data_IF_380339461502
#
_entry.id   IF_380339461502
#
_cell.length_a   1.000
_cell.length_b   1.000
_cell.length_c   1.000
_cell.angle_alpha   90.00
_cell.angle_beta   90.00
_cell.angle_gamma   90.00
#
_symmetry.space_group_name_H-M   'P 1'
#
loop_
_entity.id
_entity.type
_entity.pdbx_description
1 polymer ?
#
# COMPACT_ATOMS: atom_id res chain seq x y z
N UNK A 1 1.05 31.95 0.30
CA UNK A 1 0.82 30.23 -0.60
C UNK A 1 0.08 29.94 -0.40
N UNK A 2 -0.29 29.50 -2.51
CA UNK A 2 -1.49 28.51 -2.66
C UNK A 2 -1.87 27.53 -1.89
N UNK A 3 -3.07 26.90 -1.90
CA UNK A 3 -3.89 26.21 -1.00
C UNK A 3 -3.08 24.91 -1.49
N UNK A 4 -2.88 24.33 -2.94
CA UNK A 4 -2.38 23.08 -3.19
C UNK A 4 -0.46 23.84 -2.90
N UNK A 5 0.32 24.62 -2.77
CA UNK A 5 1.52 24.69 -1.87
C UNK A 5 1.21 24.23 -0.79
N UNK A 6 0.14 24.30 -0.12
CA UNK A 6 0.46 23.80 1.39
C UNK A 6 -0.20 22.71 1.44
N UNK A 7 -0.79 21.86 0.13
CA UNK A 7 -1.53 20.58 0.75
C UNK A 7 -0.29 19.68 0.31
N UNK A 8 0.74 20.19 -1.00
CA UNK A 8 1.68 19.75 -1.23
C UNK A 8 3.18 19.48 -0.34
N UNK A 9 2.69 20.50 0.64
CA UNK A 9 4.28 20.52 1.68
C UNK A 9 3.95 19.17 2.88
N UNK A 10 2.29 19.41 2.93
CA UNK A 10 1.58 18.55 4.41
C UNK A 10 1.89 17.04 3.39
N UNK A 11 1.58 16.94 2.27
CA UNK A 11 2.26 15.50 1.52
C UNK A 11 3.72 15.34 1.64
N UNK A 12 4.73 15.91 1.05
CA UNK A 12 6.20 15.26 1.55
C UNK A 12 6.28 15.23 2.65
N UNK A 13 5.94 16.13 3.88
CA UNK A 13 6.14 15.63 5.64
C UNK A 13 6.33 14.61 5.90
N UNK A 14 5.27 13.76 5.26
CA UNK A 14 4.76 12.28 5.51
C UNK A 14 5.09 11.28 4.85
N UNK A 15 4.83 11.64 3.40
CA UNK A 15 5.50 10.46 2.32
C UNK A 15 6.84 10.44 2.35
N UNK A 16 7.75 11.59 2.44
CA UNK A 16 9.21 11.53 2.13
C UNK A 16 9.92 10.31 3.11
N UNK A 17 9.50 11.13 4.71
CA UNK A 17 9.88 9.94 5.68
C UNK A 17 9.46 8.15 5.66
N UNK A 18 8.40 8.09 5.09
CA UNK A 18 7.61 6.88 4.74
C UNK A 18 8.29 6.16 3.70
N UNK A 19 8.61 6.87 2.33
CA UNK A 19 9.69 6.25 1.53
C UNK A 19 11.08 5.87 2.18
N UNK A 20 11.81 6.63 2.86
CA UNK A 20 12.98 6.35 3.39
C UNK A 20 12.56 4.93 4.29
N UNK A 21 11.50 5.27 5.40
CA UNK A 21 11.44 3.69 5.82
C UNK A 21 10.94 2.59 5.71
N UNK A 22 10.13 2.78 4.04
CA UNK A 22 10.65 2.04 3.21
C UNK A 22 11.74 1.03 3.15
N UNK A 23 12.61 1.89 2.10
CA UNK A 23 13.81 1.57 1.65
C UNK A 23 14.75 0.78 3.05
N UNK A 24 14.34 1.66 4.47
CA UNK A 24 15.25 0.85 5.40
C UNK A 24 14.88 -0.41 5.89
N UNK A 25 13.42 -0.25 5.62
CA UNK A 25 13.10 -1.75 6.33
C UNK A 25 12.82 -2.68 5.16
N UNK A 26 13.12 -2.64 3.82
CA UNK A 26 13.72 -3.40 3.03
C UNK A 26 14.98 -4.13 3.15
N UNK A 27 15.83 -3.17 3.08
CA UNK A 27 17.15 -3.55 3.63
C UNK A 27 17.17 -4.28 4.57
N UNK A 28 16.60 -4.06 5.93
CA UNK A 28 16.72 -4.67 7.59
C UNK A 28 16.34 -6.64 6.95
N UNK A 29 14.96 -6.42 6.34
CA UNK A 29 14.67 -7.64 6.02
C UNK A 29 15.69 -8.43 4.78
N UNK A 30 15.47 -8.12 3.83
CA UNK A 30 16.71 -8.62 2.98
C UNK A 30 18.26 -9.22 3.45
N UNK A 31 18.75 -8.11 4.23
CA UNK A 31 19.95 -8.30 5.18
C UNK A 31 19.80 -9.75 5.97
N UNK A 32 18.65 -9.49 6.51
CA UNK A 32 18.20 -10.20 8.11
C UNK A 32 17.07 -11.68 7.27
N UNK A 33 17.70 -11.95 6.03
CA UNK A 33 16.91 -13.35 5.12
C UNK A 33 16.30 -14.47 6.35
N UNK A 34 17.68 -14.87 6.55
CA UNK A 34 17.20 -16.03 7.97
C UNK A 34 16.43 -15.97 9.02
N UNK A 35 16.17 -14.41 9.60
CA UNK A 35 14.95 -14.52 10.61
C UNK A 35 13.75 -13.73 9.88
N UNK A 36 14.17 -13.39 8.97
CA UNK A 36 12.20 -12.92 8.30
C UNK A 36 12.34 -13.59 7.49
N UNK A 37 12.64 -14.94 7.63
CA UNK A 37 12.03 -15.99 6.46
C UNK A 37 10.29 -16.70 6.61
N UNK A 38 9.46 -15.63 7.16
CA UNK A 38 8.32 -16.19 7.11
C UNK A 38 7.52 -15.84 5.48
N UNK A 39 6.47 -16.34 5.26
CA UNK A 39 5.72 -15.83 4.21
C UNK A 39 5.00 -14.58 4.21
N UNK A 40 5.10 -13.89 5.45
CA UNK A 40 4.38 -13.01 5.55
C UNK A 40 5.55 -11.54 5.10
N UNK A 41 6.62 -11.60 5.29
CA UNK A 41 7.73 -10.65 4.72
C UNK A 41 8.15 -11.06 3.66
N UNK A 42 7.96 -11.85 2.37
CA UNK A 42 7.66 -12.05 1.20
C UNK A 42 6.80 -11.14 0.32
N UNK A 43 5.24 -11.42 1.20
CA UNK A 43 4.16 -10.69 0.60
C UNK A 43 4.70 -8.89 1.36
N UNK A 44 5.03 -8.59 1.75
CA UNK A 44 5.55 -7.80 2.44
C UNK A 44 5.96 -6.82 2.22
N UNK A 45 7.47 -7.48 1.53
CA UNK A 45 8.24 -6.85 0.41
C UNK A 45 7.70 -6.10 -1.07
N UNK A 46 6.88 -7.69 -1.63
CA UNK A 46 5.49 -7.18 -2.77
C UNK A 46 4.70 -6.22 -2.78
N UNK A 47 4.03 -6.17 -1.40
CA UNK A 47 2.92 -5.06 -1.31
C UNK A 47 3.41 -3.76 -0.94
N UNK A 48 5.13 -3.59 -0.68
CA UNK A 48 5.68 -2.62 -0.44
C UNK A 48 6.25 -2.19 -1.71
N UNK A 49 6.84 -3.12 -2.91
CA UNK A 49 7.41 -3.02 -3.82
C UNK A 49 5.88 -1.96 -4.68
N UNK A 50 4.96 -2.72 -4.34
CA UNK A 50 3.93 -1.98 -5.48
C UNK A 50 2.87 -0.52 -4.65
N UNK A 51 3.15 -0.85 -3.17
CA UNK A 51 2.80 0.89 -2.55
C UNK A 51 4.11 1.85 -3.11
N UNK A 52 4.97 1.57 -3.18
CA UNK A 52 5.96 2.56 -3.82
C UNK A 52 5.57 2.72 -5.45
N UNK A 53 5.28 2.01 -6.25
CA UNK A 53 4.95 2.20 -7.38
C UNK A 53 3.75 2.97 -7.44
N UNK A 54 2.47 2.81 -7.04
CA UNK A 54 1.70 3.36 -6.16
C UNK A 54 1.60 5.00 -5.83
N UNK A 55 2.72 5.14 -5.17
CA UNK A 55 3.06 5.94 -4.80
C UNK A 55 3.83 7.38 -5.70
N UNK A 56 4.48 6.87 -6.57
CA UNK A 56 4.92 7.44 -7.80
C UNK A 56 4.39 7.84 -8.75
N UNK A 57 3.05 6.84 -9.41
CA UNK A 57 2.60 7.14 -10.08
C UNK A 57 1.27 8.51 -9.35
N UNK A 58 1.00 8.37 -8.13
CA UNK A 58 -0.03 9.25 -7.56
C UNK A 58 0.73 10.82 -7.30
N UNK A 59 1.85 10.56 -7.31
CA UNK A 59 3.01 11.79 -6.81
C UNK A 59 3.22 12.03 -8.53
N UNK A 60 3.04 12.03 -9.39
CA UNK A 60 3.24 12.86 -10.43
C UNK A 60 1.80 13.03 -11.49
N UNK A 61 0.70 11.81 -11.05
CA UNK A 61 -0.55 12.15 -11.71
C UNK A 61 -1.38 13.17 -10.68
N UNK A 62 -1.01 13.29 -9.60
CA UNK A 62 -1.69 14.36 -8.61
C UNK A 62 -1.27 15.12 -7.91
N UNK A 63 -0.03 15.09 -7.35
CA UNK A 63 0.51 16.03 -6.27
C UNK A 63 1.36 17.46 -6.89
N UNK A 64 2.45 16.35 -7.78
CA UNK A 64 3.17 17.57 -8.56
C UNK A 64 2.56 17.76 -9.29
N UNK A 65 1.25 17.36 -10.15
CA UNK A 65 0.89 17.77 -11.20
C UNK A 65 -0.41 19.31 -10.70
N UNK A 66 -0.82 19.56 -9.50
CA UNK A 66 -1.24 20.33 -8.75
C UNK A 66 -0.58 21.38 -8.77
N UNK A 67 0.27 21.57 -8.83
CA UNK A 67 1.60 22.62 -8.25
C UNK A 67 2.17 22.94 -9.37
N UNK A 68 1.85 22.39 -10.53
CA UNK A 68 2.60 23.07 -11.75
C UNK A 68 1.46 24.40 -12.40
N UNK A 69 2.63 25.24 -12.71
CA UNK A 69 1.75 26.60 -13.03
C UNK A 69 2.84 26.69 -14.44
N UNK A 70 2.08 27.30 -15.33
CA UNK A 70 2.05 27.83 -16.99
C UNK A 70 3.48 28.59 -16.83
N UNK A 71 4.39 28.06 -18.07
CA UNK A 71 6.08 28.45 -17.72
C UNK A 71 6.88 28.41 -16.69
N UNK A 72 6.47 27.51 -16.08
CA UNK A 72 7.68 26.78 -14.84
C UNK A 72 7.97 25.11 -15.91
N UNK A 73 9.44 25.06 -15.55
CA UNK A 73 10.28 23.75 -15.78
C UNK A 73 9.06 22.36 -16.16
N UNK A 74 8.56 22.21 -15.01
CA UNK A 74 7.43 21.32 -14.52
C UNK A 74 6.41 21.60 -15.88
N UNK A 75 5.87 22.87 -16.49
CA UNK A 75 4.92 22.62 -17.26
C UNK A 75 5.48 21.81 -18.63
N UNK A 76 7.16 22.01 -19.18
CA UNK A 76 7.13 21.41 -20.29
C UNK A 76 7.82 19.83 -19.89
N UNK A 77 7.62 19.11 -18.88
CA UNK A 77 8.01 17.80 -18.37
C UNK A 77 6.07 17.26 -18.93
N UNK A 78 4.78 17.60 -18.07
CA UNK A 78 3.90 17.68 -18.37
C UNK A 78 3.15 17.40 -19.63
N UNK A 79 3.58 18.83 -20.56
CA UNK A 79 3.53 18.73 -21.97
C UNK A 79 4.47 17.79 -23.10
N UNK A 80 5.57 17.35 -22.26
CA UNK A 80 6.27 16.32 -23.16
C UNK A 80 5.20 15.23 -22.89
N UNK A 81 4.92 14.95 -21.53
CA UNK A 81 4.02 13.31 -21.32
C UNK A 81 2.94 13.41 -21.87
N UNK A 82 2.21 15.04 -22.30
CA UNK A 82 0.99 15.04 -23.17
C UNK A 82 1.15 14.95 -24.54
N UNK A 83 2.41 14.79 -25.08
CA UNK A 83 2.79 14.74 -26.54
C UNK A 83 2.84 13.24 -27.10
N UNK A 84 2.63 12.25 -25.63
CA UNK A 84 2.85 10.85 -26.30
C UNK A 84 1.76 10.50 -25.70
N UNK A 85 0.40 10.27 -26.09
CA UNK A 85 -0.76 9.66 -25.68
C UNK A 85 -0.95 8.03 -25.26
N UNK A 86 0.52 7.54 -25.52
CA UNK A 86 0.52 6.12 -24.87
C UNK A 86 0.97 6.61 -23.36
N UNK A 87 1.85 7.06 -23.13
CA UNK A 87 2.38 7.60 -21.90
C UNK A 87 1.33 8.19 -20.63
N UNK A 88 0.47 9.53 -21.22
CA UNK A 88 -0.85 9.70 -20.30
C UNK A 88 -1.53 8.44 -20.08
N UNK A 89 -2.01 7.74 -21.37
CA UNK A 89 -2.86 6.67 -21.38
C UNK A 89 -2.35 5.56 -20.04
N UNK A 90 -0.67 5.23 -20.56
CA UNK A 90 -0.34 4.29 -18.85
C UNK A 90 -0.55 4.64 -17.94
N UNK A 91 -0.38 6.03 -17.82
CA UNK A 91 0.02 6.59 -16.22
C UNK A 91 -1.92 6.17 -15.38
N UNK A 92 -2.09 6.70 -16.65
CA UNK A 92 -3.92 6.46 -16.21
C UNK A 92 -4.27 4.86 -15.61
N UNK A 93 -4.03 4.56 -16.80
CA UNK A 93 -3.92 2.79 -16.45
C UNK A 93 -3.67 2.18 -15.32
N UNK A 94 -2.65 2.76 -14.95
CA UNK A 94 -1.64 2.51 -13.88
C UNK A 94 -2.35 2.63 -12.76
N UNK A 95 -3.16 4.00 -12.62
CA UNK A 95 -3.76 4.57 -11.15
C UNK A 95 -5.14 3.68 -10.73
N UNK A 96 -5.56 3.19 -12.17
CA UNK A 96 -6.68 1.78 -11.70
C UNK A 96 -6.25 0.83 -11.59
N UNK A 97 -5.16 0.57 -12.22
CA UNK A 97 -4.49 -0.83 -11.90
C UNK A 97 -3.99 -1.15 -10.83
N UNK A 98 -3.08 -0.20 -10.18
CA UNK A 98 -2.86 -0.47 -8.38
C UNK A 98 -3.94 -0.74 -7.59
N UNK A 99 -5.17 0.60 -8.11
CA UNK A 99 -5.67 0.33 -6.86
C UNK A 99 -6.52 -1.29 -6.80
N UNK A 100 -6.69 -2.03 -7.74
CA UNK A 100 -6.84 -3.34 -7.84
C UNK A 100 -5.30 -4.27 -7.13
N UNK A 101 -4.30 -3.95 -7.22
CA UNK A 101 -3.17 -4.69 -6.72
C UNK A 101 -3.54 -4.64 -5.48
N UNK A 102 -3.57 -3.61 -4.74
CA UNK A 102 -3.81 -2.82 -3.40
C UNK A 102 -4.58 -3.59 -2.59
N UNK A 103 -5.51 -3.61 -2.87
CA UNK A 103 -6.81 -4.28 -2.67
C UNK A 103 -7.04 -5.78 -2.77
N UNK A 104 -6.30 -6.28 -3.92
CA UNK A 104 -5.89 -7.41 -3.69
C UNK A 104 -5.20 -8.04 -2.84
N UNK A 105 -3.86 -7.36 -2.65
CA UNK A 105 -2.55 -7.69 -2.00
C UNK A 105 -3.50 -7.74 -0.34
N UNK A 106 -4.16 -6.55 -0.48
CA UNK A 106 -4.20 -6.79 1.44
C UNK A 106 -5.22 -7.99 1.63
N UNK A 107 -6.03 -8.10 0.87
CA UNK A 107 -6.99 -9.37 0.63
C UNK A 107 -6.04 -10.74 1.20
N UNK A 108 -5.31 -11.22 0.00
CA UNK A 108 -4.05 -12.14 0.29
C UNK A 108 -3.30 -12.34 1.33
N UNK A 109 -2.63 -10.87 1.96
CA UNK A 109 -2.40 -10.65 3.49
C UNK A 109 -2.93 -11.20 4.65
N UNK A 110 -4.25 -11.13 4.70
CA UNK A 110 -5.42 -11.36 5.36
C UNK A 110 -5.35 -12.67 5.69
N UNK A 111 -5.93 -13.32 4.04
CA UNK A 111 -6.07 -14.68 4.23
C UNK A 111 -4.46 -15.72 4.93
N UNK A 112 -3.44 -14.92 4.17
CA UNK A 112 -1.98 -15.93 4.63
C UNK A 112 -1.62 -15.58 6.19
N UNK A 113 -2.18 -14.67 7.03
CA UNK A 113 -2.34 -14.64 8.13
C UNK A 113 -3.49 -15.48 8.97
N UNK A 114 -4.80 -15.48 8.69
CA UNK A 114 -5.74 -15.77 8.83
C UNK A 114 -5.13 -17.57 8.96
N UNK A 115 -4.68 -18.21 7.80
CA UNK A 115 -4.31 -19.71 7.58
C UNK A 115 -3.61 -19.88 8.37
N UNK A 116 -2.00 -18.95 8.60
CA UNK A 116 -0.97 -19.85 9.21
C UNK A 116 -1.66 -19.29 10.39
N UNK A 117 -2.62 -18.89 11.59
CA UNK A 117 -2.93 -19.03 12.21
C UNK A 117 -3.67 -20.54 12.49
N UNK A 118 -4.44 -20.75 11.60
CA UNK A 118 -5.32 -21.91 11.82
C UNK A 118 -4.86 -23.53 11.86
N UNK A 119 -3.27 -23.14 10.96
CA UNK A 119 -2.31 -24.67 10.81
C UNK A 119 -1.16 -24.51 10.70
N UNK A 120 0.08 -23.78 11.33
CA UNK A 120 1.24 -22.55 10.90
C UNK A 120 1.77 -23.92 10.38
N UNK A 121 1.97 -25.32 10.78
CA UNK A 121 3.23 -26.31 10.44
C UNK A 121 3.12 -26.85 8.76
N UNK A 122 1.58 -26.82 8.36
CA UNK A 122 1.55 -27.14 6.67
C UNK A 122 1.55 -26.24 5.86
N UNK A 123 0.66 -25.09 6.61
CA UNK A 123 -0.10 -24.14 5.45
C UNK A 123 1.33 -22.98 5.57
N UNK A 124 2.15 -22.96 6.49
CA UNK A 124 3.38 -21.61 6.36
C UNK A 124 4.48 -22.05 5.49
N UNK A 125 4.96 -23.47 5.39
CA UNK A 125 5.83 -24.09 4.16
C UNK A 125 5.12 -23.87 2.71
N UNK A 126 4.10 -24.16 2.76
CA UNK A 126 2.89 -23.83 1.46
C UNK A 126 3.10 -22.36 0.45
N UNK A 127 2.74 -21.63 1.92
CA UNK A 127 2.54 -20.13 1.34
C UNK A 127 4.03 -19.90 0.81
N UNK A 128 4.99 -20.53 1.16
CA UNK A 128 6.65 -19.74 1.28
C UNK A 128 7.00 -20.48 -0.34
N UNK A 129 6.30 -21.33 -0.54
CA UNK A 129 6.85 -21.87 -1.99
C UNK A 129 5.43 -21.26 -3.06
N UNK A 130 4.30 -21.10 -2.53
CA UNK A 130 3.69 -20.74 -3.67
C UNK A 130 3.17 -19.01 -3.78
N UNK A 131 3.49 -18.44 -2.86
CA UNK A 131 3.07 -17.02 -2.97
C UNK A 131 3.64 -16.47 -4.21
N UNK A 132 4.75 -16.78 -4.80
CA UNK A 132 5.17 -16.11 -6.20
C UNK A 132 3.74 -16.02 -7.27
N UNK A 133 3.61 -17.17 -7.25
CA UNK A 133 2.15 -17.35 -8.00
C UNK A 133 1.15 -16.86 -8.28
N UNK A 134 0.69 -16.39 -6.72
CA UNK A 134 -0.04 -15.40 -6.30
C UNK A 134 0.01 -13.88 -6.45
N UNK A 135 1.36 -13.95 -6.56
CA UNK A 135 1.19 -12.42 -6.29
C UNK A 135 1.50 -12.17 -7.89
N UNK A 136 2.02 -12.65 -8.74
CA UNK A 136 1.86 -12.58 -10.11
C UNK A 136 0.48 -12.63 -11.08
N UNK A 137 -0.27 -13.22 -10.07
CA UNK A 137 -1.95 -13.63 -10.65
C UNK A 137 -2.52 -12.11 -10.35
N UNK A 138 -1.78 -11.03 -9.18
CA UNK A 138 -2.75 -10.71 -8.32
C UNK A 138 -1.93 -9.24 -9.41
N UNK A 139 -0.89 -9.68 -10.33
CA UNK A 139 -0.74 -8.00 -10.99
C UNK A 139 -1.08 -8.26 -12.36
N UNK A 140 -0.70 -9.84 -13.13
CA UNK A 140 -1.74 -9.53 -14.32
C UNK A 140 -3.13 -9.56 -14.49
N UNK A 141 -3.93 -10.41 -13.72
CA UNK A 141 -5.31 -10.33 -13.43
C UNK A 141 -6.06 -9.01 -14.27
N UNK A 142 -5.63 -8.19 -12.58
CA UNK A 142 -6.16 -6.75 -13.50
C UNK A 142 -5.74 -6.13 -14.82
N UNK A 143 -4.88 -6.33 -15.46
CA UNK A 143 -4.26 -5.98 -16.22
C UNK A 143 -5.60 -6.15 -17.87
N UNK A 144 -6.00 -6.88 -17.91
CA UNK A 144 -7.38 -7.30 -18.88
C UNK A 144 -8.17 -6.34 -18.70
N UNK A 145 -8.85 -5.85 -17.22
CA UNK A 145 -9.79 -4.53 -17.02
C UNK A 145 -8.91 -3.43 -17.72
N UNK A 146 -7.80 -3.49 -17.14
CA UNK A 146 -7.40 -1.57 -16.53
C UNK A 146 -6.26 -1.35 -17.44
N UNK A 147 -5.85 -2.38 -18.84
CA UNK A 147 -4.88 -2.28 -20.23
C UNK A 147 -5.95 -1.75 -21.22
N UNK A 148 -6.45 -0.56 -20.80
CA UNK A 148 -7.94 -0.11 -21.91
C UNK A 148 -7.53 1.26 -22.67
N UNK A 149 -7.93 1.63 -23.63
CA UNK A 149 -7.45 3.28 -24.41
C UNK A 149 -8.58 3.98 -23.53
N UNK A 150 -7.82 5.17 -22.49
CA UNK A 150 -8.35 5.72 -21.96
C UNK A 150 -8.28 7.20 -22.49
N UNK A 151 -8.01 7.29 -24.05
CA UNK A 151 -7.75 8.93 -24.12
C UNK A 151 -7.42 10.00 -23.58
N UNK A 152 -6.46 9.92 -22.78
CA UNK A 152 -6.26 10.70 -21.32
C UNK A 152 -5.37 12.01 -22.22
N UNK A 153 -5.98 13.06 -22.05
CA UNK A 153 -5.49 14.69 -22.32
C UNK A 153 -5.19 15.15 -21.15
N UNK A 154 -3.96 15.85 -21.28
CA UNK A 154 -3.96 16.97 -19.92
C UNK A 154 -4.20 18.06 -20.26
N UNK A 155 -5.10 18.68 -19.36
CA UNK A 155 -6.30 20.06 -19.85
C UNK A 155 -5.25 20.91 -18.12
N UNK A 156 -5.18 22.54 -18.97
CA UNK A 156 -5.10 23.47 -18.06
C UNK A 156 -6.26 24.06 -17.36
N UNK A 157 -6.44 24.10 -16.05
CA UNK A 157 -7.35 24.58 -15.51
C UNK A 157 -7.23 25.86 -15.05
N UNK A 158 -7.69 27.11 -15.80
CA UNK A 158 -7.70 28.18 -15.64
C UNK A 158 -8.11 28.94 -13.80
N UNK A 159 -9.10 28.09 -13.10
CA UNK A 159 -9.90 28.44 -11.98
C UNK A 159 -8.48 27.95 -10.62
N UNK A 160 -7.63 26.97 -10.82
CA UNK A 160 -7.11 26.69 -10.24
C UNK A 160 -5.07 26.76 -10.65
N UNK A 161 -5.35 27.33 -11.83
CA UNK A 161 -3.95 27.52 -12.58
C UNK A 161 -2.86 26.73 -12.45
N UNK A 162 -3.40 25.63 -12.75
CA UNK A 162 -2.81 23.71 -12.34
C UNK A 162 -3.23 22.55 -14.17
N UNK A 163 -2.82 21.60 -13.80
CA UNK A 163 -2.93 20.70 -14.91
C UNK A 163 -3.59 19.55 -14.30
N UNK A 164 -4.81 19.11 -15.08
CA UNK A 164 -4.80 18.13 -14.63
C UNK A 164 -5.21 16.99 -16.19
N UNK A 165 -5.22 15.40 -15.52
CA UNK A 165 -5.39 14.62 -16.74
C UNK A 165 -6.85 14.22 -16.69
N UNK A 166 -7.58 14.46 -17.86
CA UNK A 166 -8.88 14.45 -18.11
C UNK A 166 -8.97 13.03 -19.17
N UNK A 167 -10.01 12.34 -18.72
CA UNK A 167 -10.16 11.24 -19.99
C UNK A 167 -11.92 11.32 -20.59
N UNK A 168 -11.76 11.31 -21.56
CA UNK A 168 -13.06 11.11 -21.37
C UNK A 168 -14.13 10.12 -21.56
N UNK A 169 -13.26 8.95 -21.32
CA UNK A 169 -14.06 7.98 -20.81
C UNK A 169 -14.91 8.30 -19.41
N UNK A 170 -16.21 7.78 -19.48
CA UNK A 170 -17.56 7.68 -18.73
C UNK A 170 -16.54 7.45 -17.69
N UNK A 171 -16.75 8.32 -15.84
CA UNK A 171 -16.44 7.61 -14.86
C UNK A 171 -16.73 6.41 -14.27
N UNK A 172 -18.01 6.26 -14.83
CA UNK A 172 -19.22 4.82 -14.74
C UNK A 172 -18.43 4.05 -15.14
N UNK A 173 -17.91 4.36 -16.31
CA UNK A 173 -17.35 2.80 -17.28
C UNK A 173 -16.01 2.41 -16.03
N UNK A 174 -15.53 3.35 -16.25
CA UNK A 174 -13.80 2.84 -14.96
C UNK A 174 -14.07 1.97 -13.91
N UNK A 175 -14.96 2.57 -13.05
CA UNK A 175 -15.48 2.00 -11.37
C UNK A 175 -16.35 0.91 -12.05
N UNK A 176 -17.20 0.95 -12.54
CA UNK A 176 -18.15 -0.24 -13.13
C UNK A 176 -17.66 -1.56 -12.28
N UNK A 177 -16.93 -2.08 -12.89
CA UNK A 177 -15.81 -2.91 -12.16
C UNK A 177 -15.07 -2.79 -11.07
N UNK A 178 -14.42 -1.90 -11.06
CA UNK A 178 -13.58 -1.83 -9.51
C UNK A 178 -13.86 -1.24 -8.65
N UNK A 179 -15.35 -0.59 -8.41
CA UNK A 179 -16.07 -0.91 -7.19
C UNK A 179 -16.34 -2.07 -6.56
N UNK A 180 -17.20 -2.69 -7.59
CA UNK A 180 -17.77 -3.92 -6.80
C UNK A 180 -16.67 -5.05 -6.61
N UNK A 181 -15.07 -4.91 -7.24
CA UNK A 181 -14.04 -5.79 -6.78
C UNK A 181 -13.37 -4.91 -5.08
N UNK A 182 -13.45 -3.87 -4.84
CA UNK A 182 -13.16 -3.14 -4.05
C UNK A 182 -13.88 -3.37 -2.82
N UNK A 183 -15.28 -3.56 -2.72
CA UNK A 183 -16.14 -4.26 -2.20
C UNK A 183 -16.05 -5.31 -1.60
N UNK A 184 -16.02 -6.32 -2.88
CA UNK A 184 -15.58 -7.70 -2.27
C UNK A 184 -14.36 -7.77 -1.56
N UNK A 185 -13.98 -7.70 -2.36
CA UNK A 185 -12.09 -7.66 -1.30
C UNK A 185 -12.04 -7.31 -0.14
N UNK A 186 -12.29 -5.77 0.02
CA UNK A 186 -12.68 -5.12 1.60
C UNK A 186 -13.37 -6.39 2.50
N UNK A 187 -14.36 -6.97 1.99
CA UNK A 187 -16.00 -7.58 3.11
C UNK A 187 -14.58 -9.18 3.27
N UNK A 188 -14.04 -9.76 2.41
CA UNK A 188 -13.15 -10.75 2.66
C UNK A 188 -11.92 -10.65 4.02
N UNK A 189 -11.41 -8.91 3.39
CA UNK A 189 -10.01 -9.38 4.31
C UNK A 189 -10.83 -8.68 5.76
N UNK A 190 -11.93 -7.79 5.87
CA UNK A 190 -12.51 -7.68 7.09
C UNK A 190 -12.71 -9.21 7.95
N UNK A 191 -13.58 -9.39 7.23
CA UNK A 191 -14.25 -11.19 7.96
C UNK A 191 -12.52 -11.70 8.29
N UNK A 192 -11.73 -11.98 7.80
CA UNK A 192 -10.40 -12.88 8.07
C UNK A 192 -9.95 -11.84 8.54
N UNK A 193 -9.75 -10.72 9.25
CA UNK A 193 -9.23 -9.84 10.11
C UNK A 193 -10.17 -10.14 11.94
N UNK A 194 -11.34 -9.98 11.45
CA UNK A 194 -11.99 -9.84 12.51
C UNK A 194 -12.11 -11.33 13.18
N UNK A 195 -12.26 -12.64 12.05
CA UNK A 195 -11.98 -14.15 12.70
C UNK A 195 -10.68 -14.34 13.11
N UNK A 196 -9.37 -13.77 12.91
CA UNK A 196 -8.31 -13.76 12.89
C UNK A 196 -7.95 -13.17 14.52
N UNK A 197 -8.41 -12.33 14.75
CA UNK A 197 -8.44 -11.23 15.90
C UNK A 197 -9.54 -11.93 17.36
N UNK A 198 -10.66 -13.02 16.62
CA UNK A 198 -11.26 -13.70 17.58
C UNK A 198 -10.68 -14.81 18.15
N UNK A 199 -10.09 -15.36 17.15
CA UNK A 199 -9.36 -16.74 17.36
C UNK A 199 -8.83 -16.45 18.27
N UNK A 200 -7.21 -15.44 18.08
CA UNK A 200 -6.20 -14.47 19.09
C UNK A 200 -6.85 -14.24 19.83
N UNK A 201 -8.06 -13.63 20.61
CA UNK A 201 -8.58 -13.29 21.73
C UNK A 201 -8.99 -14.41 22.52
N UNK A 202 -9.36 -15.44 21.92
CA UNK A 202 -9.85 -17.02 22.97
C UNK A 202 -8.10 -17.90 23.26
N UNK A 203 -6.86 -17.56 22.76
CA UNK A 203 -5.76 -18.17 22.97
C UNK A 203 -5.15 -18.07 24.13
N UNK A 204 -4.85 -19.23 24.90
CA UNK A 204 -3.95 -18.89 26.11
C UNK A 204 -2.69 -17.67 25.68
N UNK A 205 -2.37 -17.60 27.08
CA UNK A 205 -1.33 -16.42 26.81
C UNK A 205 0.06 -16.93 26.52
N UNK A 206 0.46 -18.06 26.69
CA UNK A 206 1.68 -18.90 26.06
C UNK A 206 1.48 -19.11 24.50
N UNK A 207 0.40 -19.60 24.04
CA UNK A 207 -0.05 -19.41 22.38
C UNK A 207 0.02 -18.66 22.15
N UNK A 208 -0.23 -17.87 22.71
CA UNK A 208 -0.52 -16.05 21.96
C UNK A 208 0.68 -15.36 21.89
N UNK A 209 1.51 -15.71 22.80
CA UNK A 209 2.92 -15.01 22.29
C UNK A 209 3.88 -16.11 21.13
N UNK A 210 3.76 -17.31 20.90
CA UNK A 210 4.00 -17.54 19.69
C UNK A 210 3.43 -17.62 18.50
N UNK A 211 1.86 -17.34 18.44
CA UNK A 211 1.34 -16.25 17.49
C UNK A 211 2.10 -14.92 17.25
N UNK A 212 2.56 -14.74 15.73
CA UNK A 212 2.42 -13.35 15.87
C UNK A 212 1.37 -12.16 15.38
N UNK A 213 1.09 -12.13 17.07
CA UNK A 213 -0.10 -10.91 17.46
C UNK A 213 0.09 -9.83 16.60
N UNK A 214 1.13 -9.10 16.79
CA UNK A 214 1.54 -7.88 16.25
C UNK A 214 1.30 -7.78 14.88
N UNK A 215 1.81 -9.21 14.39
CA UNK A 215 1.34 -9.23 12.35
C UNK A 215 0.19 -8.88 12.13
N UNK A 216 -1.02 -9.30 12.92
CA UNK A 216 -2.21 -9.83 13.20
C UNK A 216 -2.76 -8.01 13.23
N UNK A 217 -2.22 -7.63 14.22
CA UNK A 217 -2.81 -6.25 14.90
C UNK A 217 -2.34 -5.37 13.27
N UNK A 218 -1.45 -5.24 12.41
CA UNK A 218 -1.45 -4.69 11.68
C UNK A 218 -2.00 -4.81 10.69
N UNK A 219 -2.25 -5.83 10.01
CA UNK A 219 -2.85 -6.04 8.82
C UNK A 219 -4.81 -5.78 9.44
N UNK A 220 -4.93 -5.62 10.55
CA UNK A 220 -6.15 -5.23 10.99
C UNK A 220 -6.23 -3.72 10.90
N UNK A 221 -5.30 -3.06 11.52
CA UNK A 221 -5.27 -1.23 11.02
C UNK A 221 -5.08 -1.08 9.35
N UNK A 222 -4.29 -1.89 8.70
CA UNK A 222 -3.96 -1.64 7.41
C UNK A 222 -5.78 -1.79 6.75
N UNK A 223 -6.34 -3.30 6.79
CA UNK A 223 -7.91 -3.74 6.61
C UNK A 223 -8.74 -2.29 7.20
N UNK A 224 -8.25 -1.48 8.22
CA UNK A 224 -9.60 -0.71 8.50
C UNK A 224 -9.60 0.89 7.18
N UNK A 225 -8.13 0.73 6.87
CA UNK A 225 -8.02 1.96 5.93
C UNK A 225 -8.26 1.42 4.65
N UNK A 226 -8.26 0.14 4.28
CA UNK A 226 -8.91 -0.34 3.33
C UNK A 226 -10.75 -0.20 2.84
N UNK A 227 -10.55 -0.41 4.37
CA UNK A 227 -12.26 0.17 4.42
C UNK A 227 -12.70 1.80 4.42
N UNK A 228 -11.88 2.38 4.90
CA UNK A 228 -12.35 3.92 4.87
C UNK A 228 -11.93 4.31 3.00
N UNK A 229 -11.24 3.83 2.74
CA UNK A 229 -11.11 3.92 0.86
C UNK A 229 -12.32 3.16 0.27
N UNK A 230 -12.42 2.40 0.61
CA UNK A 230 -13.51 1.65 -0.10
C UNK A 230 -15.08 2.69 0.10
N UNK A 231 -15.59 2.87 1.28
CA UNK A 231 -16.39 3.45 1.66
C UNK A 231 -16.30 4.94 0.49
N UNK A 232 -15.35 5.54 1.00
CA UNK A 232 -15.03 6.80 0.16
C UNK A 232 -15.09 6.50 -1.43
N UNK A 233 -15.18 5.70 -1.76
CA UNK A 233 -14.87 5.48 -3.24
C UNK A 233 -16.37 5.21 -3.91
N UNK A 234 -17.19 4.57 -2.96
CA UNK A 234 -18.56 3.83 -2.93
C UNK A 234 -19.17 5.64 -3.01
N UNK A 235 -19.02 6.32 -1.87
CA UNK A 235 -19.59 7.41 -1.80
C UNK A 235 -19.64 8.70 -2.82
N UNK A 236 -18.43 8.39 -3.23
CA UNK A 236 -17.54 9.18 -4.55
C UNK A 236 -19.10 9.15 -6.10
N UNK A 237 -19.11 7.80 -6.05
CA UNK A 237 -20.24 7.27 -7.25
C UNK A 237 -21.32 7.67 -7.15
N UNK A 238 -22.07 7.68 -5.50
CA UNK A 238 -23.25 7.59 -5.30
C UNK A 238 -23.83 9.02 -5.08
N UNK A 239 -22.87 10.19 -5.12
CA UNK A 239 -23.19 11.53 -4.70
C UNK A 239 -22.63 12.59 -6.18
N UNK A 240 -22.35 11.69 -7.36
CA UNK A 240 -22.06 12.15 -8.20
C UNK A 240 -23.08 13.46 -8.59
N UNK A 241 -22.71 14.75 -9.24
CA UNK A 241 -23.28 15.91 -9.29
C UNK A 241 -23.65 16.88 -8.13
N UNK A 242 -23.62 16.10 -6.95
CA UNK A 242 -23.90 17.17 -5.34
C UNK A 242 -22.30 17.48 -5.22
N UNK A 243 -22.36 18.57 -4.27
CA UNK A 243 -21.33 19.46 -3.76
C UNK A 243 -20.47 18.32 -3.26
N UNK A 244 -20.60 18.07 -2.68
CA UNK A 244 -20.06 16.37 -1.43
C UNK A 244 -18.95 15.19 -2.41
N UNK A 245 -19.29 15.07 -3.21
CA UNK A 245 -18.48 14.79 -4.32
C UNK A 245 -17.33 14.91 -4.44
N UNK A 246 -16.90 16.07 -4.35
CA UNK A 246 -15.33 17.09 -4.57
C UNK A 246 -15.05 17.24 -2.75
N UNK A 247 -16.12 17.23 -1.83
CA UNK A 247 -15.15 16.71 -0.63
C UNK A 247 -14.14 15.36 -0.44
N UNK A 248 -15.41 14.49 -1.12
CA UNK A 248 -14.63 12.79 -0.49
C UNK A 248 -13.76 12.58 -2.05
N UNK A 249 -13.93 12.98 -3.04
CA UNK A 249 -12.67 13.28 -3.87
C UNK A 249 -11.31 14.03 -3.37
N UNK A 250 -11.59 14.94 -2.43
CA UNK A 250 -10.51 15.66 -2.28
C UNK A 250 -9.75 14.82 -1.07
N UNK A 251 -10.24 14.10 0.36
CA UNK A 251 -9.87 13.29 1.05
C UNK A 251 -9.41 12.27 0.77
N UNK A 252 -9.90 11.29 -0.64
CA UNK A 252 -9.73 10.17 -1.40
C UNK A 252 -8.23 9.93 -1.72
N UNK A 253 -7.18 10.99 -2.09
CA UNK A 253 -5.94 10.65 -2.31
C UNK A 253 -5.07 10.65 -0.66
N UNK A 254 -5.67 11.08 0.16
CA UNK A 254 -5.01 11.50 1.78
C UNK A 254 -5.04 9.49 2.04
N UNK A 255 -6.47 9.10 1.60
CA UNK A 255 -6.76 7.78 2.28
C UNK A 255 -6.18 6.71 1.94
N UNK A 256 -6.03 6.97 -0.14
CA UNK A 256 -5.11 5.82 -0.66
C UNK A 256 -3.41 6.09 -0.22
N UNK A 257 -3.23 7.25 0.36
CA UNK A 257 -1.76 7.48 1.09
C UNK A 257 -1.41 6.90 2.06
N UNK A 258 -2.34 6.39 3.16
CA UNK A 258 -2.59 5.53 4.12
C UNK A 258 -2.55 4.51 4.01
N UNK A 259 -3.15 4.42 2.44
CA UNK A 259 -3.22 2.30 2.39
C UNK A 259 -1.55 2.31 1.51
N UNK A 260 -1.09 3.44 1.23
CA UNK A 260 0.35 2.90 0.76
C UNK A 260 1.50 3.33 1.37
N UNK A 261 1.62 3.94 2.52
CA UNK A 261 2.42 4.22 3.57
C UNK A 261 2.58 3.86 4.43
N UNK A 262 1.51 3.23 5.25
CA UNK A 262 1.37 3.37 6.47
C UNK A 262 2.31 2.16 6.80
N UNK A 263 2.33 0.70 6.07
CA UNK A 263 2.81 -0.45 6.33
C UNK A 263 4.32 -0.50 7.07
N UNK A 264 5.23 0.50 6.67
CA UNK A 264 6.50 0.14 7.12
C UNK A 264 6.53 1.29 8.68
N UNK A 265 5.67 1.78 8.89
CA UNK A 265 5.18 2.61 10.33
C UNK A 265 4.92 1.60 11.14
N UNK A 266 3.86 0.86 10.63
CA UNK A 266 2.99 -0.33 11.30
C UNK A 266 4.40 -0.97 12.00
N UNK A 267 5.22 -1.90 10.82
CA UNK A 267 6.11 -2.89 11.40
C UNK A 267 7.14 -2.09 12.25
N UNK A 268 7.29 -0.76 12.16
CA UNK A 268 8.23 0.13 13.23
C UNK A 268 7.72 0.10 14.42
N UNK A 269 5.97 0.03 14.29
CA UNK A 269 5.29 0.39 15.56
C UNK A 269 5.39 -0.63 16.48
N UNK A 270 4.88 -2.05 16.03
CA UNK A 270 4.67 -3.21 16.69
C UNK A 270 5.49 -4.67 16.06
N UNK A 271 6.71 -4.69 15.57
CA UNK A 271 7.56 -5.36 15.26
C UNK A 271 8.82 -4.97 16.23
N UNK A 272 9.29 -5.78 17.15
CA UNK A 272 10.31 -5.12 17.90
C UNK A 272 11.35 -6.29 17.46
N UNK A 273 11.49 -6.77 17.19
CA UNK A 273 12.62 -7.68 15.85
C UNK A 273 13.21 -6.63 14.73
N UNK A 274 12.32 -6.20 14.13
CA UNK A 274 12.56 -5.07 12.97
C UNK A 274 12.54 -3.69 13.93
N UNK A 275 12.86 -2.87 14.81
CA UNK A 275 13.11 -2.30 15.61
C UNK A 275 14.80 -2.21 16.18
N UNK A 276 14.45 -3.79 16.62
CA UNK A 276 16.17 -3.59 17.06
C UNK A 276 17.34 -3.57 16.03
N UNK A 277 16.95 -4.71 14.96
CA UNK A 277 17.80 -4.70 13.55
C UNK A 277 18.17 -3.00 12.79
N UNK A 278 17.09 -2.46 12.65
CA UNK A 278 17.00 -0.89 12.42
C UNK A 278 17.74 -0.26 13.51
N UNK A 279 17.91 -0.31 14.96
CA UNK A 279 18.62 0.23 15.83
C UNK A 279 19.85 0.21 15.36
N UNK A 280 20.22 -1.05 15.61
CA UNK A 280 21.79 -1.92 15.20
C UNK A 280 22.12 -0.75 14.09
N UNK A 281 21.93 -1.25 13.06
CA UNK A 281 22.00 -0.43 11.75
C UNK A 281 22.71 0.86 11.95
N UNK A 282 21.59 1.83 12.29
CA UNK A 282 21.82 3.17 12.87
C UNK A 282 23.05 3.32 13.91
N UNK A 283 23.78 2.41 14.17
CA UNK A 283 24.99 2.77 15.73
C UNK A 283 24.21 2.68 16.64
N UNK A 284 22.67 2.71 16.97
CA UNK A 284 22.44 3.32 18.28
C UNK A 284 22.35 1.90 19.44
N UNK A 285 22.48 0.68 18.95
CA UNK A 285 22.72 -0.19 19.96
C UNK A 285 23.89 -1.09 19.00
N UNK A 286 24.80 -1.77 20.21
CA UNK A 286 25.78 -2.37 20.11
C UNK A 286 25.27 -3.90 19.34
N UNK A 287 25.87 -4.34 18.68
CA UNK A 287 24.86 -5.98 18.12
C UNK A 287 25.61 -6.53 19.32
N UNK A 288 24.67 -7.26 20.08
CA UNK A 288 24.68 -8.12 20.99
C UNK A 288 25.17 -9.40 20.19
N UNK A 289 26.92 -9.95 20.62
CA UNK A 289 27.94 -11.26 20.35
C UNK A 289 26.59 -11.78 21.02
N UNK A 290 26.23 -13.19 20.30
CA UNK A 290 25.81 -14.32 21.27
C UNK A 290 26.80 -14.86 21.75
N UNK A 291 27.57 -14.47 22.69
CA UNK A 291 28.78 -15.34 23.96
C UNK A 291 28.06 -16.74 23.93
N UNK A 292 28.37 -18.05 22.97
CA UNK A 292 28.75 -19.10 22.88
C UNK A 292 29.55 -18.82 24.53
N UNK A 293 28.40 -18.91 26.00
CA UNK A 293 28.78 -19.68 27.04
C UNK A 293 29.29 -21.24 26.74
N UNK A 294 30.70 -21.63 26.43
CA UNK A 294 30.70 -23.13 26.24
C UNK A 294 29.76 -23.10 28.03
N UNK A 295 28.90 -24.45 28.03
CA UNK A 295 28.88 -24.96 29.27
C UNK A 295 30.23 -25.64 29.90
N UNK A 296 30.67 -24.79 30.77
CA UNK A 296 32.45 -26.23 31.56
C UNK A 296 31.29 -26.27 33.16
N UNK A 297 31.45 -27.80 32.55
CA UNK A 297 32.35 -28.21 34.39
C UNK A 297 30.66 -28.49 35.08
N UNK A 298 30.83 -29.84 35.11
CA UNK A 298 31.75 -30.91 35.48
C UNK A 298 30.51 -31.54 36.42
N UNK A 299 31.12 -32.94 35.97
CA UNK A 299 30.98 -34.41 37.04
C UNK A 299 29.42 -34.73 37.35
#
# INVERSE_FOLDING_TARGET
MSPAWSIFLIFLFYSVPSVILYFITFFVVLKNRKLFNSSFFQLFLFDGFMNIYTFLVGFVQVRLMSITRTGTLLTSFYLYIGTYTSLSNFLTAMTFHMAYVQYATTALISLNRFSVLLKYTWIEPAWKHYTWLLMLTIYIIPAFNTLRNYETEIMYLNETDSYKYESPMPSSAVFKYLIPFMVITTIISATLNIASLSIVRSMKAQLRQKVETNLIIIMSLTCLVQILGTVLSVAIVWTVGLPICRVFAFILPFVSDGLTLIQPWLLLGFSQAIREKISVMLGLKMKTSILFVPRSNTL
#
